data_IF_704158283290
#
_entry.id   IF_704158283290
#
_cell.length_a   1.000
_cell.length_b   1.000
_cell.length_c   1.000
_cell.angle_alpha   90.00
_cell.angle_beta   90.00
_cell.angle_gamma   90.00
#
_symmetry.space_group_name_H-M   'P 1'
#
loop_
_entity.id
_entity.type
_entity.pdbx_description
1 polymer ?
#
# COMPACT_ATOMS: atom_id res chain seq x y z
N UNK A 1 2.29 1.08 26.39
CA UNK A 1 2.46 1.39 24.95
C UNK A 1 3.09 -0.35 24.80
N UNK A 2 4.64 -1.07 25.44
CA UNK A 2 4.82 -1.66 25.08
C UNK A 2 4.26 -3.04 25.11
N UNK A 3 3.55 -3.28 26.18
CA UNK A 3 2.40 -4.15 26.11
C UNK A 3 1.34 -5.05 25.33
N UNK A 4 1.09 -3.17 24.59
CA UNK A 4 0.09 -3.61 23.22
C UNK A 4 1.13 -3.89 21.90
N UNK A 5 2.45 -4.48 22.13
CA UNK A 5 3.43 -4.10 21.24
C UNK A 5 3.45 -5.96 21.09
N UNK A 6 3.80 -6.46 21.94
CA UNK A 6 3.65 -7.74 22.25
C UNK A 6 2.84 -8.62 21.31
N UNK A 7 2.70 -8.98 20.37
CA UNK A 7 1.73 -9.27 19.45
C UNK A 7 1.92 -10.55 18.47
N UNK A 8 1.68 -11.33 18.26
CA UNK A 8 2.60 -12.63 16.88
C UNK A 8 1.22 -12.95 16.19
N UNK A 9 1.51 -13.71 15.02
CA UNK A 9 0.66 -13.98 13.87
C UNK A 9 -0.78 -15.27 14.33
N UNK A 10 -0.90 -15.14 15.80
CA UNK A 10 -2.04 -15.78 16.44
C UNK A 10 -3.15 -14.72 16.74
N UNK A 11 -2.36 -13.56 17.31
CA UNK A 11 -3.45 -11.98 17.40
C UNK A 11 -3.44 -11.76 15.79
N UNK A 12 -2.74 -11.56 15.39
CA UNK A 12 -3.15 -11.19 13.97
C UNK A 12 -3.66 -12.10 13.01
N UNK A 13 -4.21 -12.84 13.18
CA UNK A 13 -4.92 -13.98 13.15
C UNK A 13 -6.39 -14.05 13.71
N UNK A 14 -6.53 -13.79 14.88
CA UNK A 14 -7.78 -13.01 15.68
C UNK A 14 -8.21 -12.13 14.95
N UNK A 15 -7.59 -10.54 15.54
CA UNK A 15 -7.78 -9.47 15.65
C UNK A 15 -7.99 -9.00 14.36
N UNK A 16 -7.39 -9.15 13.32
CA UNK A 16 -7.33 -8.29 12.16
C UNK A 16 -8.07 -9.20 10.97
N UNK A 17 -7.40 -10.73 10.73
CA UNK A 17 -8.20 -11.62 9.71
C UNK A 17 -9.16 -12.13 9.98
N UNK A 18 -9.48 -12.67 11.37
CA UNK A 18 -11.01 -12.94 11.50
C UNK A 18 -11.52 -12.18 12.04
N UNK A 19 -11.65 -10.68 11.96
CA UNK A 19 -12.54 -10.00 12.39
C UNK A 19 -12.71 -9.11 10.88
N UNK A 20 -12.17 -9.96 9.86
CA UNK A 20 -12.26 -8.64 8.18
C UNK A 20 -12.21 -8.04 7.72
N UNK A 21 -10.56 -7.28 8.98
CA UNK A 21 -10.20 -5.64 8.72
C UNK A 21 -8.85 -5.98 7.73
N UNK A 22 -8.81 -6.79 7.37
CA UNK A 22 -7.56 -7.32 6.44
C UNK A 22 -7.86 -6.83 5.09
N UNK A 23 -6.92 -6.01 5.01
CA UNK A 23 -7.05 -5.41 3.24
C UNK A 23 -6.43 -5.42 1.91
N UNK A 24 -5.84 -6.81 2.43
CA UNK A 24 -4.96 -7.81 1.26
C UNK A 24 -3.33 -6.77 1.06
N UNK A 25 -2.98 -6.04 1.97
CA UNK A 25 -1.76 -4.98 1.33
C UNK A 25 -0.33 -5.32 1.23
N UNK A 26 -0.89 -7.27 1.46
CA UNK A 26 1.02 -7.96 1.06
C UNK A 26 2.07 -7.78 2.34
N UNK A 27 2.38 -6.62 3.06
CA UNK A 27 3.19 -6.14 3.81
C UNK A 27 3.51 -7.74 4.78
N UNK A 28 3.27 -8.44 5.36
CA UNK A 28 3.35 -9.39 6.04
C UNK A 28 3.51 -10.86 5.08
N UNK A 29 3.36 -10.69 3.92
CA UNK A 29 4.01 -11.43 2.94
C UNK A 29 5.85 -11.53 2.75
N UNK A 30 5.98 -10.25 2.46
CA UNK A 30 7.41 -10.10 2.31
C UNK A 30 8.05 -10.43 3.78
N UNK A 31 7.64 -10.27 5.09
CA UNK A 31 8.31 -10.29 6.08
C UNK A 31 8.22 -11.67 6.50
N UNK A 32 6.88 -12.68 6.13
CA UNK A 32 6.87 -13.59 7.08
C UNK A 32 7.06 -15.30 6.19
N UNK A 33 7.63 -15.98 6.22
CA UNK A 33 7.75 -17.23 5.14
C UNK A 33 6.44 -18.19 5.40
N UNK A 34 5.81 -17.92 6.68
CA UNK A 34 4.41 -18.23 6.74
C UNK A 34 3.44 -17.98 6.20
N UNK A 35 3.39 -16.87 5.80
CA UNK A 35 2.40 -16.22 5.19
C UNK A 35 2.17 -15.68 4.31
N UNK A 36 1.10 -16.30 3.16
CA UNK A 36 0.97 -16.19 1.89
C UNK A 36 -0.48 -15.80 1.57
N UNK A 37 -0.42 -14.83 0.25
CA UNK A 37 -1.19 -14.69 -0.58
C UNK A 37 -1.95 -15.90 -1.07
N UNK A 38 -3.01 -16.04 -1.03
CA UNK A 38 -4.04 -17.22 -1.63
C UNK A 38 -5.20 -16.57 -2.44
N UNK A 39 -4.74 -15.83 -3.90
CA UNK A 39 -5.89 -15.22 -4.58
C UNK A 39 -5.76 -13.52 -3.51
N UNK A 40 -7.27 -13.20 -3.84
CA UNK A 40 -7.20 -12.36 -3.09
C UNK A 40 -6.94 -12.24 -1.52
N UNK A 41 -6.80 -13.27 -0.77
CA UNK A 41 -6.70 -13.28 0.97
C UNK A 41 -5.38 -13.70 0.89
N UNK A 42 -4.58 -12.92 2.01
CA UNK A 42 -3.83 -13.35 3.40
C UNK A 42 -3.91 -14.82 4.03
N UNK A 43 -3.28 -15.20 3.68
CA UNK A 43 -3.35 -16.82 4.67
C UNK A 43 -1.84 -17.16 5.38
N UNK A 44 -2.42 -17.39 7.06
CA UNK A 44 -1.30 -18.06 7.43
C UNK A 44 -1.34 -19.28 7.48
N UNK A 45 -0.12 -19.91 6.76
CA UNK A 45 -0.26 -21.04 6.33
C UNK A 45 0.92 -21.94 7.43
N UNK A 46 1.62 -21.63 8.30
CA UNK A 46 1.84 -22.05 9.61
C UNK A 46 2.25 -21.27 10.65
N UNK A 47 1.96 -22.07 11.95
CA UNK A 47 2.46 -21.29 13.08
C UNK A 47 3.90 -20.75 13.35
N UNK A 48 4.40 -19.93 13.49
CA UNK A 48 5.51 -19.84 13.46
C UNK A 48 6.00 -19.77 15.63
N UNK A 49 4.78 -19.97 16.33
CA UNK A 49 4.76 -19.53 17.75
C UNK A 49 5.46 -18.22 18.54
N UNK A 50 5.83 -17.77 17.66
CA UNK A 50 5.81 -15.98 18.37
C UNK A 50 5.26 -14.83 19.08
N UNK A 51 5.53 -14.52 20.07
CA UNK A 51 4.81 -13.67 20.84
C UNK A 51 4.92 -12.25 20.11
N UNK A 52 6.08 -12.03 19.64
CA UNK A 52 5.91 -11.24 19.24
C UNK A 52 6.89 -11.20 17.95
N UNK A 53 5.58 -10.93 16.67
CA UNK A 53 6.08 -11.06 15.41
C UNK A 53 5.57 -9.53 14.71
N UNK A 54 7.01 -9.44 13.64
CA UNK A 54 6.76 -8.77 13.15
C UNK A 54 5.45 -8.44 12.02
N UNK A 55 5.04 -9.47 11.49
CA UNK A 55 3.84 -9.83 11.10
C UNK A 55 2.47 -8.73 11.69
N UNK A 56 2.59 -8.72 12.76
CA UNK A 56 1.58 -8.07 14.12
C UNK A 56 1.96 -6.90 13.93
N UNK A 57 3.05 -6.23 14.05
CA UNK A 57 3.87 -5.02 14.28
C UNK A 57 3.23 -4.21 12.68
N UNK A 58 3.97 -4.52 11.87
CA UNK A 58 3.91 -4.00 10.93
C UNK A 58 2.44 -3.92 9.90
N UNK A 59 0.88 -4.77 10.74
CA UNK A 59 -0.03 -4.76 9.72
C UNK A 59 -0.76 -3.31 10.14
N UNK A 60 -1.14 -2.20 9.09
CA UNK A 60 -1.62 -1.04 9.76
C UNK A 60 -3.28 -1.07 9.63
N UNK A 61 -3.48 -2.81 10.37
CA UNK A 61 -4.76 -2.66 10.84
C UNK A 61 -4.85 -3.28 12.83
N UNK A 62 -3.26 -3.00 12.48
CA UNK A 62 -3.60 -3.39 14.51
C UNK A 62 -3.37 -1.79 15.06
N UNK A 63 -3.19 -1.49 16.33
CA UNK A 63 -2.74 -0.69 17.33
C UNK A 63 -1.80 0.11 16.70
N UNK A 64 -1.99 1.53 16.12
CA UNK A 64 -0.87 2.50 15.34
C UNK A 64 -1.07 3.63 15.92
N UNK A 65 0.04 4.55 16.77
CA UNK A 65 -0.02 5.69 17.20
C UNK A 65 0.52 6.91 15.62
N UNK A 66 -0.89 7.12 14.77
CA UNK A 66 -1.13 8.10 14.51
C UNK A 66 -0.41 9.12 14.59
N UNK A 67 -0.10 9.87 15.42
CA UNK A 67 0.15 10.98 15.92
C UNK A 67 1.79 10.75 15.95
N UNK A 68 2.39 9.75 16.23
CA UNK A 68 3.97 9.74 16.23
C UNK A 68 4.35 9.47 14.35
N UNK A 69 3.26 8.73 13.95
CA UNK A 69 3.77 8.90 12.52
C UNK A 69 3.47 10.15 11.50
N UNK A 70 2.29 11.05 11.74
CA UNK A 70 2.31 12.31 11.38
C UNK A 70 3.65 13.14 12.24
N UNK A 71 3.81 13.23 13.23
CA UNK A 71 5.04 13.82 13.45
C UNK A 71 6.35 13.55 12.64
N UNK A 72 6.44 12.31 12.62
CA UNK A 72 7.90 11.99 12.14
C UNK A 72 7.66 12.49 10.49
N UNK A 73 6.66 11.67 9.92
CA UNK A 73 6.55 12.18 8.39
C UNK A 73 6.17 13.59 8.45
N UNK A 74 5.52 14.52 8.48
CA UNK A 74 5.28 16.16 8.66
C UNK A 74 5.68 16.60 9.67
N UNK A 75 6.41 16.32 10.72
CA UNK A 75 6.92 17.25 11.40
C UNK A 75 5.76 18.13 12.48
N UNK A 76 4.85 17.49 12.50
CA UNK A 76 3.47 18.20 13.40
C UNK A 76 2.41 16.97 13.18
N UNK A 77 1.40 16.51 14.73
CA UNK A 77 0.49 16.24 14.60
C UNK A 77 -0.66 16.96 13.81
N UNK A 78 -1.71 15.94 13.57
CA UNK A 78 -2.29 15.76 12.40
C UNK A 78 -3.42 17.52 12.83
N UNK A 79 -3.57 17.98 12.16
CA UNK A 79 -4.40 19.21 11.88
C UNK A 79 -5.86 18.85 11.83
N UNK A 80 -6.06 18.55 10.93
CA UNK A 80 -7.23 17.60 10.53
C UNK A 80 -7.50 16.26 10.54
N UNK A 81 -8.44 16.00 11.26
CA UNK A 81 -8.81 14.39 11.40
C UNK A 81 -9.33 13.08 10.29
N UNK A 82 -10.01 14.28 8.92
CA UNK A 82 -10.73 13.56 7.92
C UNK A 82 -9.57 13.45 6.95
N UNK A 83 -9.08 14.73 6.42
CA UNK A 83 -7.74 15.02 5.21
C UNK A 83 -6.46 14.42 5.92
N UNK A 84 -6.15 14.58 6.95
CA UNK A 84 -5.14 14.38 7.57
C UNK A 84 -3.97 15.70 7.30
N UNK A 85 -2.77 15.54 7.14
CA UNK A 85 -1.73 17.35 6.69
C UNK A 85 -1.89 17.00 5.55
N UNK A 86 -1.67 18.43 4.79
CA UNK A 86 -2.36 18.88 3.28
C UNK A 86 -1.37 19.79 3.27
N UNK A 87 -1.10 20.63 2.21
CA UNK A 87 -0.41 21.42 1.50
C UNK A 87 -1.65 22.20 0.65
N UNK A 88 -2.18 21.45 0.31
CA UNK A 88 -3.45 21.58 -0.68
C UNK A 88 -4.31 21.00 -1.77
N UNK A 89 -5.60 21.42 -1.82
CA UNK A 89 -6.39 20.72 -2.23
C UNK A 89 -7.19 21.09 -3.96
N UNK A 90 -6.90 20.35 -4.54
CA UNK A 90 -7.39 20.37 -5.95
C UNK A 90 -7.54 19.33 -6.85
N UNK A 91 -8.92 19.31 -7.71
CA UNK A 91 -9.43 19.10 -8.59
C UNK A 91 -8.67 18.58 -9.72
N UNK A 92 -7.74 17.53 -10.26
CA UNK A 92 -7.32 17.83 -11.65
C UNK A 92 -7.71 16.24 -12.87
N UNK A 93 -7.34 16.44 -13.65
CA UNK A 93 -7.64 15.52 -14.65
C UNK A 93 -6.11 15.98 -15.84
N UNK A 94 -6.16 14.39 -16.17
CA UNK A 94 -4.99 14.44 -17.49
C UNK A 94 -5.67 15.29 -18.49
N UNK A 95 -4.60 15.91 -19.35
CA UNK A 95 -4.50 16.94 -20.39
C UNK A 95 -4.63 16.11 -21.42
N UNK A 96 -3.75 14.87 -21.48
CA UNK A 96 -3.34 14.23 -22.82
C UNK A 96 -4.41 13.38 -22.52
N UNK A 97 -5.37 13.05 -24.00
CA UNK A 97 -6.08 12.38 -24.66
C UNK A 97 -5.67 10.60 -24.07
N UNK A 98 -4.84 10.21 -24.75
CA UNK A 98 -4.31 8.84 -24.18
C UNK A 98 -4.44 8.29 -22.54
N UNK A 99 -3.68 9.38 -21.93
CA UNK A 99 -3.76 8.97 -20.43
C UNK A 99 -4.75 9.34 -20.00
N UNK A 100 -5.74 10.27 -20.41
CA UNK A 100 -6.99 10.63 -19.47
C UNK A 100 -7.43 9.31 -19.64
N UNK A 101 -7.84 8.49 -21.01
CA UNK A 101 -8.88 7.26 -21.42
C UNK A 101 -8.37 6.20 -20.57
N UNK A 102 -7.03 6.06 -20.32
CA UNK A 102 -6.64 4.89 -19.91
C UNK A 102 -6.22 5.03 -18.76
N UNK A 103 -6.18 6.22 -18.01
CA UNK A 103 -6.10 5.97 -16.46
C UNK A 103 -6.99 6.24 -15.31
N UNK A 104 -7.18 5.61 -14.35
CA UNK A 104 -8.63 5.61 -13.51
C UNK A 104 -8.34 7.19 -13.36
N UNK A 105 -9.82 7.60 -13.16
CA UNK A 105 -10.43 8.84 -12.48
C UNK A 105 -9.92 9.86 -13.62
N UNK A 106 -9.92 10.18 -14.68
CA UNK A 106 -8.65 10.62 -15.72
C UNK A 106 -7.67 10.93 -15.32
N UNK A 107 -6.85 10.25 -14.86
CA UNK A 107 -5.29 9.93 -15.71
C UNK A 107 -4.67 10.30 -14.87
N UNK A 108 -5.12 11.43 -13.67
CA UNK A 108 -4.21 12.37 -12.44
C UNK A 108 -2.51 11.58 -12.09
N UNK A 109 -2.78 10.84 -11.61
CA UNK A 109 -1.84 9.58 -11.41
C UNK A 109 -1.07 9.07 -12.07
N UNK A 110 -1.06 8.63 -13.48
CA UNK A 110 -0.53 8.79 -14.13
C UNK A 110 0.15 8.97 -15.05
N UNK A 111 -0.56 10.73 -15.58
CA UNK A 111 0.18 11.78 -15.99
C UNK A 111 1.35 12.02 -14.88
N UNK A 112 1.25 12.32 -13.76
CA UNK A 112 2.34 12.80 -12.63
C UNK A 112 3.10 11.57 -12.93
N UNK A 113 3.63 10.61 -13.05
CA UNK A 113 4.37 9.14 -13.16
C UNK A 113 5.06 9.44 -14.30
N UNK A 114 4.54 9.71 -15.14
CA UNK A 114 5.30 10.20 -16.77
C UNK A 114 5.95 10.96 -16.81
N UNK A 115 5.06 11.99 -16.18
CA UNK A 115 6.06 13.67 -16.03
C UNK A 115 7.36 13.31 -15.07
N UNK A 116 6.97 12.45 -14.02
CA UNK A 116 7.81 12.19 -13.16
C UNK A 116 9.70 11.62 -14.20
N UNK A 117 9.17 10.90 -14.57
CA UNK A 117 10.33 10.16 -15.31
C UNK A 117 10.75 10.94 -16.32
N UNK A 118 9.88 11.44 -17.49
CA UNK A 118 10.77 12.62 -18.57
C UNK A 118 11.17 13.41 -18.40
N UNK A 119 11.06 13.74 -16.44
CA UNK A 119 11.92 14.87 -16.04
C UNK A 119 12.90 14.03 -15.59
N UNK A 120 13.64 12.91 -15.30
CA UNK A 120 14.15 12.46 -14.56
C UNK A 120 14.62 12.65 -13.07
N UNK A 121 13.18 13.05 -12.44
CA UNK A 121 12.70 13.06 -11.44
C UNK A 121 12.47 12.23 -10.47
N UNK A 122 12.62 10.81 -11.12
CA UNK A 122 12.42 9.38 -10.66
C UNK A 122 13.23 8.51 -12.16
N UNK A 123 13.76 7.21 -11.51
CA UNK A 123 14.81 6.74 -12.36
C UNK A 123 13.81 5.50 -13.22
N UNK A 124 12.65 5.01 -11.74
CA UNK A 124 11.79 4.11 -12.18
C UNK A 124 10.61 4.09 -11.10
N UNK A 125 9.24 3.72 -11.50
CA UNK A 125 8.21 3.63 -10.33
C UNK A 125 8.13 2.03 -10.33
N UNK A 126 7.45 2.22 -8.63
CA UNK A 126 6.35 0.87 -8.67
C UNK A 126 5.24 0.74 -9.03
N UNK A 127 4.58 0.27 -9.71
CA UNK A 127 3.02 0.42 -10.58
C UNK A 127 2.45 -1.11 -10.02
N UNK A 128 1.30 -1.02 -10.35
CA UNK A 128 0.49 -2.50 -10.58
C UNK A 128 -0.06 -2.26 -11.56
N UNK A 129 0.09 -3.52 -12.53
CA UNK A 129 -0.36 -3.78 -13.88
C UNK A 129 -1.31 -5.18 -13.70
N UNK A 130 -2.24 -5.80 -14.67
CA UNK A 130 -3.21 -6.56 -14.76
C UNK A 130 -2.15 -8.01 -14.99
N UNK A 131 -2.63 -8.87 -14.04
CA UNK A 131 -1.81 -9.83 -14.03
C UNK A 131 -1.70 -11.20 -15.59
N UNK A 132 -0.80 -11.37 -15.99
CA UNK A 132 -1.20 -12.28 -17.57
C UNK A 132 -1.76 -13.80 -17.00
N UNK A 133 -1.79 -14.01 -15.37
CA UNK A 133 -2.41 -15.66 -15.39
C UNK A 133 -3.95 -15.20 -15.28
N UNK A 134 -4.38 -14.39 -14.77
CA UNK A 134 -5.77 -13.89 -14.50
C UNK A 134 -5.69 -12.44 -14.37
N UNK A 135 -6.96 -12.02 -15.85
CA UNK A 135 -6.36 -10.66 -15.73
C UNK A 135 -7.14 -9.59 -14.85
N UNK A 136 -8.28 -9.86 -14.14
CA UNK A 136 -8.46 -9.38 -12.83
C UNK A 136 -7.55 -8.97 -11.06
N UNK A 137 -6.55 -9.98 -11.45
CA UNK A 137 -5.35 -9.90 -10.10
C UNK A 137 -4.35 -8.88 -10.53
N UNK A 138 -3.84 -7.89 -9.21
CA UNK A 138 -2.61 -6.61 -9.59
C UNK A 138 -1.59 -7.30 -9.76
N UNK A 139 -0.62 -7.35 -10.59
CA UNK A 139 0.86 -7.50 -10.23
C UNK A 139 1.39 -6.42 -10.52
N UNK A 140 2.49 -6.63 -9.24
CA UNK A 140 3.33 -5.66 -8.93
C UNK A 140 4.67 -5.20 -10.74
N UNK A 141 4.91 -3.96 -10.96
CA UNK A 141 5.96 -4.19 -12.06
C UNK A 141 6.29 -2.66 -11.86
N UNK A 142 7.49 -3.05 -12.04
CA UNK A 142 8.85 -1.57 -12.57
C UNK A 142 8.77 -0.96 -13.82
N UNK A 143 7.95 0.17 -13.93
CA UNK A 143 8.23 0.97 -15.13
C UNK A 143 9.15 2.14 -14.97
N UNK A 144 9.74 2.22 -16.31
CA UNK A 144 10.72 2.89 -16.56
C UNK A 144 10.79 4.05 -18.18
N UNK A 145 9.41 3.86 -18.42
CA UNK A 145 9.09 4.54 -19.69
C UNK A 145 7.67 5.01 -19.69
N UNK A 146 7.18 5.85 -20.40
CA UNK A 146 5.61 6.50 -20.76
C UNK A 146 4.87 4.80 -21.14
N UNK A 147 5.38 4.03 -21.83
CA UNK A 147 5.08 3.03 -22.69
C UNK A 147 4.23 2.06 -21.23
N UNK A 148 5.57 1.85 -20.51
CA UNK A 148 5.22 0.72 -19.13
C UNK A 148 4.84 1.38 -18.04
N UNK A 149 4.36 2.76 -18.30
CA UNK A 149 2.90 3.42 -17.04
C UNK A 149 1.82 3.04 -17.44
N UNK A 150 1.94 3.03 -19.15
CA UNK A 150 0.48 3.14 -19.72
C UNK A 150 -0.27 1.84 -20.25
N UNK A 151 0.71 0.56 -19.72
CA UNK A 151 0.20 -0.78 -19.97
C UNK A 151 -0.57 -1.20 -19.05
#
# INVERSE_FOLDING_TARGET
MDELMNKGPDELQSEVQQADLCTGCGMCTGLCPYIKEMEEKIAVIERCGRSDGRCYRFCPRTATDLNALDEMAFGAKRADAVLGAYRSLSMVKAEDAAVHAAGQYGGTVTALVIRALEQGVIDAALLTKYSDRKAVLPRPTVARTRDEVLA
#
